data_IF_108216808028
#
_entry.id   IF_108216808028
#
_cell.length_a   1.000
_cell.length_b   1.000
_cell.length_c   1.000
_cell.angle_alpha   90.00
_cell.angle_beta   90.00
_cell.angle_gamma   90.00
#
_symmetry.space_group_name_H-M   'P 1'
#
loop_
_entity.id
_entity.type
_entity.pdbx_description
1 polymer ?
#
# COMPACT_ATOMS: atom_id res chain seq x y z
N UNK A 1 59.50 56.93 -40.59
CA UNK A 1 58.46 56.47 -40.41
C UNK A 1 58.83 54.93 -40.52
N UNK A 2 58.74 54.13 -39.39
CA UNK A 2 59.12 52.66 -40.43
C UNK A 2 58.11 51.71 -39.56
N UNK A 3 57.29 51.33 -40.79
CA UNK A 3 56.11 50.43 -40.29
C UNK A 3 56.33 48.92 -40.11
N UNK A 4 55.95 48.55 -39.00
CA UNK A 4 55.68 47.02 -38.45
C UNK A 4 54.70 46.55 -39.53
N UNK A 5 55.22 44.47 -39.52
CA UNK A 5 54.07 43.51 -39.99
C UNK A 5 53.40 43.24 -39.32
N UNK A 6 51.44 43.57 -39.80
CA UNK A 6 50.78 42.41 -38.85
C UNK A 6 50.74 40.99 -38.94
N UNK A 7 50.98 40.72 -37.45
CA UNK A 7 50.79 39.10 -37.48
C UNK A 7 49.52 38.43 -38.05
N UNK A 8 49.73 37.58 -38.45
CA UNK A 8 48.16 36.65 -39.05
C UNK A 8 48.03 35.68 -38.00
N UNK A 9 47.11 36.04 -36.99
CA UNK A 9 45.92 35.42 -36.28
C UNK A 9 45.45 34.35 -36.77
N UNK A 10 45.37 33.78 -37.85
CA UNK A 10 44.54 32.89 -38.39
C UNK A 10 44.45 31.29 -38.26
N UNK A 11 45.67 30.85 -37.70
CA UNK A 11 46.14 30.00 -37.78
C UNK A 11 46.07 29.26 -36.06
N UNK A 12 45.19 29.89 -35.27
CA UNK A 12 44.84 30.03 -33.69
C UNK A 12 43.27 29.64 -33.47
N UNK A 13 42.81 29.90 -34.39
CA UNK A 13 41.27 29.31 -34.34
C UNK A 13 40.64 28.34 -34.93
N UNK A 14 41.71 28.01 -36.02
CA UNK A 14 41.68 26.49 -36.79
C UNK A 14 41.91 25.26 -35.93
N UNK A 15 43.48 25.70 -35.16
CA UNK A 15 43.47 24.70 -34.12
C UNK A 15 42.72 24.63 -32.87
N UNK A 16 41.69 25.45 -32.55
CA UNK A 16 41.12 25.53 -31.60
C UNK A 16 39.42 24.41 -32.07
N UNK A 17 39.63 25.23 -32.83
CA UNK A 17 37.92 24.13 -33.36
C UNK A 17 38.21 22.99 -33.64
N UNK A 18 39.35 22.23 -33.92
CA UNK A 18 39.76 20.69 -34.59
C UNK A 18 39.71 20.32 -33.10
N UNK A 19 40.66 20.99 -32.13
CA UNK A 19 40.76 20.53 -30.61
C UNK A 19 39.30 20.32 -30.22
N UNK A 20 38.52 21.18 -30.14
CA UNK A 20 37.12 21.13 -29.54
C UNK A 20 36.04 19.84 -30.53
N UNK A 21 36.54 19.96 -31.45
CA UNK A 21 35.62 18.39 -32.51
C UNK A 21 36.38 17.28 -32.37
N UNK A 22 37.69 17.24 -31.42
CA UNK A 22 38.37 15.85 -31.23
C UNK A 22 37.87 15.59 -30.02
N UNK A 23 37.64 16.53 -28.94
CA UNK A 23 36.92 16.50 -27.60
C UNK A 23 35.81 15.74 -27.47
N UNK A 24 35.06 16.65 -28.56
CA UNK A 24 33.53 16.36 -28.36
C UNK A 24 33.26 14.71 -29.26
N UNK A 25 34.25 15.15 -30.22
CA UNK A 25 34.38 13.13 -30.79
C UNK A 25 34.55 12.17 -29.88
N UNK A 26 35.66 12.29 -28.89
CA UNK A 26 35.79 11.20 -28.00
C UNK A 26 35.14 11.05 -27.14
N UNK A 27 33.95 12.54 -26.46
CA UNK A 27 33.48 11.92 -25.76
C UNK A 27 32.03 11.02 -26.38
N UNK A 28 31.55 11.26 -27.12
CA UNK A 28 30.74 10.68 -28.18
C UNK A 28 31.06 9.83 -28.42
N UNK A 29 32.33 8.90 -28.40
CA UNK A 29 32.35 7.62 -28.74
C UNK A 29 32.44 7.21 -27.44
N UNK A 30 33.41 7.90 -26.16
CA UNK A 30 32.96 7.28 -24.64
C UNK A 30 32.01 6.82 -24.24
N UNK A 31 30.65 7.83 -24.86
CA UNK A 31 29.26 7.24 -24.32
C UNK A 31 28.64 6.17 -25.14
N UNK A 32 29.21 6.37 -26.40
CA UNK A 32 28.58 5.53 -27.28
C UNK A 32 29.03 4.25 -26.91
N UNK A 33 30.66 3.60 -26.58
CA UNK A 33 31.00 2.41 -26.64
C UNK A 33 31.11 1.97 -25.15
N UNK A 34 31.12 3.13 -24.32
CA UNK A 34 31.09 2.58 -22.94
C UNK A 34 29.74 2.00 -22.08
N UNK A 35 29.24 1.59 -22.58
CA UNK A 35 27.79 0.93 -22.27
C UNK A 35 27.52 -1.00 -21.70
N UNK A 36 28.39 -1.44 -22.60
CA UNK A 36 28.73 -3.11 -22.52
C UNK A 36 29.39 -3.22 -20.66
N UNK A 37 30.11 -2.72 -20.30
CA UNK A 37 30.89 -3.13 -18.74
C UNK A 37 29.96 -2.98 -17.63
N UNK A 38 28.85 -3.13 -17.78
CA UNK A 38 28.07 -3.39 -16.52
C UNK A 38 26.83 -4.24 -16.53
N UNK A 39 27.16 -5.26 -17.00
CA UNK A 39 25.84 -6.20 -16.10
C UNK A 39 25.90 -6.34 -15.34
N UNK A 40 24.84 -5.47 -14.98
CA UNK A 40 24.34 -5.36 -13.42
C UNK A 40 23.66 -6.66 -13.36
N UNK A 41 24.30 -8.02 -12.65
CA UNK A 41 23.69 -9.04 -12.54
C UNK A 41 21.72 -9.01 -11.61
N UNK A 42 21.29 -8.07 -12.44
CA UNK A 42 19.25 -8.69 -11.64
C UNK A 42 19.23 -9.87 -11.15
N UNK A 43 19.94 -10.05 -10.24
CA UNK A 43 19.17 -11.21 -9.32
C UNK A 43 17.93 -10.88 -10.07
N UNK A 44 17.12 -11.70 -10.73
CA UNK A 44 15.77 -11.74 -10.68
C UNK A 44 15.68 -12.58 -9.47
N UNK A 45 14.24 -11.83 -8.66
CA UNK A 45 13.72 -11.54 -6.92
C UNK A 45 13.91 -12.94 -7.31
N UNK A 46 14.02 -14.00 -6.07
CA UNK A 46 13.55 -15.55 -6.50
C UNK A 46 12.16 -15.68 -5.66
N UNK A 47 11.42 -15.57 -6.32
CA UNK A 47 10.09 -16.12 -6.01
C UNK A 47 9.32 -17.18 -5.31
N UNK A 48 10.31 -17.23 -4.41
CA UNK A 48 10.40 -17.94 -2.91
C UNK A 48 9.04 -17.78 -2.34
N UNK A 49 8.27 -18.77 -2.79
CA UNK A 49 6.96 -19.05 -1.71
C UNK A 49 7.81 -18.71 0.00
N UNK A 50 6.62 -17.91 0.33
CA UNK A 50 6.77 -18.08 1.94
C UNK A 50 7.08 -19.21 2.79
N UNK A 51 8.20 -19.56 3.42
CA UNK A 51 8.50 -20.80 3.77
C UNK A 51 7.53 -20.77 5.07
N UNK A 52 6.60 -21.73 5.24
CA UNK A 52 5.60 -21.77 6.07
C UNK A 52 5.71 -23.43 6.88
N UNK A 53 6.41 -22.70 8.22
CA UNK A 53 6.57 -23.94 9.26
C UNK A 53 5.05 -24.05 9.93
N UNK A 54 4.62 -25.41 10.18
CA UNK A 54 3.55 -25.90 11.00
C UNK A 54 3.40 -25.55 12.44
N UNK A 55 2.86 -24.82 13.01
CA UNK A 55 2.57 -24.39 14.28
C UNK A 55 1.27 -24.00 14.54
N UNK A 56 0.42 -25.33 14.79
CA UNK A 56 -0.75 -24.48 15.37
C UNK A 56 -1.06 -23.96 16.42
N UNK A 57 -0.47 -24.02 17.17
CA UNK A 57 -0.42 -23.36 18.75
C UNK A 57 -0.09 -21.43 18.60
N UNK A 58 1.37 -21.56 17.74
CA UNK A 58 1.70 -19.92 17.66
C UNK A 58 0.48 -19.66 16.49
N UNK A 59 -0.01 -20.22 15.44
CA UNK A 59 -0.97 -19.99 14.35
C UNK A 59 -1.75 -19.10 15.16
N UNK A 60 -2.94 -19.72 15.49
CA UNK A 60 -4.09 -19.17 16.41
C UNK A 60 -4.17 -18.26 17.72
N UNK A 61 -2.69 -18.83 18.36
CA UNK A 61 -2.58 -17.09 19.05
C UNK A 61 -2.31 -15.91 18.70
N UNK A 62 -1.44 -16.03 17.75
CA UNK A 62 -1.40 -14.78 16.51
C UNK A 62 -2.30 -14.37 16.00
N UNK A 63 -3.12 -15.18 15.27
CA UNK A 63 -4.92 -14.75 14.88
C UNK A 63 -5.37 -14.06 15.55
N UNK A 64 -5.58 -14.54 17.39
CA UNK A 64 -6.49 -13.86 18.32
C UNK A 64 -6.13 -12.11 18.33
N UNK A 65 -4.90 -11.91 17.97
CA UNK A 65 -4.32 -11.01 18.35
C UNK A 65 -4.88 -9.78 16.81
N UNK A 66 -4.50 -10.66 16.09
CA UNK A 66 -5.17 -10.08 14.62
C UNK A 66 -6.58 -9.68 14.49
N UNK A 67 -7.26 -10.79 15.08
CA UNK A 67 -8.88 -10.45 14.84
C UNK A 67 -9.39 -9.33 15.95
N UNK A 68 -8.44 -9.07 16.91
CA UNK A 68 -8.84 -7.86 17.89
C UNK A 68 -8.80 -6.92 17.11
N UNK A 69 -7.53 -6.53 16.19
CA UNK A 69 -7.80 -5.23 15.59
C UNK A 69 -8.65 -5.36 13.88
N UNK A 70 -8.97 -6.71 13.18
CA UNK A 70 -10.14 -6.71 12.64
C UNK A 70 -11.48 -6.11 12.94
N UNK A 71 -11.53 -6.72 14.61
CA UNK A 71 -13.00 -6.17 14.91
C UNK A 71 -13.05 -4.78 15.59
N UNK A 72 -11.78 -4.35 15.65
CA UNK A 72 -12.39 -2.46 15.98
C UNK A 72 -13.13 -2.05 14.86
N UNK A 73 -13.35 -0.77 15.59
CA UNK A 73 -14.01 -0.21 14.55
C UNK A 73 -13.26 1.12 13.13
N UNK A 74 -11.65 0.44 13.11
CA UNK A 74 -11.35 1.36 12.66
C UNK A 74 -11.48 -0.30 11.35
N UNK A 75 -11.38 -1.33 11.43
CA UNK A 75 -10.95 -2.16 10.45
C UNK A 75 -13.30 -2.61 9.90
N UNK A 76 -14.09 -2.55 11.17
CA UNK A 76 -15.07 -3.01 11.34
C UNK A 76 -16.10 -2.11 10.30
N UNK A 77 -15.53 -0.96 10.96
CA UNK A 77 -16.63 0.23 9.77
C UNK A 77 -16.42 0.00 8.30
N UNK A 78 -15.76 -0.48 7.82
CA UNK A 78 -15.20 -0.49 6.16
C UNK A 78 -15.97 -1.59 5.72
N UNK A 79 -16.10 -2.50 7.00
CA UNK A 79 -16.48 -4.25 6.32
C UNK A 79 -17.69 -4.43 7.22
N UNK A 80 -18.80 -3.72 6.87
CA UNK A 80 -20.06 -3.86 7.58
C UNK A 80 -20.73 -5.58 6.76
N UNK A 81 -22.01 -6.13 6.99
CA UNK A 81 -22.37 -6.99 6.67
C UNK A 81 -23.26 -6.57 5.60
N UNK A 82 -23.61 -5.20 5.81
CA UNK A 82 -24.84 -4.52 4.82
C UNK A 82 -24.02 -3.78 3.92
N UNK A 83 -24.53 -2.84 3.17
CA UNK A 83 -23.98 -1.85 1.81
C UNK A 83 -24.01 -0.47 2.89
N UNK A 84 -24.45 -0.82 4.15
CA UNK A 84 -23.65 1.44 4.64
C UNK A 84 -22.38 0.92 5.50
N UNK A 85 -21.78 1.77 5.63
CA UNK A 85 -20.43 1.88 6.27
C UNK A 85 -21.45 1.64 7.71
N UNK A 86 -20.22 1.36 8.97
CA UNK A 86 -20.69 1.66 10.29
C UNK A 86 -19.81 3.00 10.44
N UNK A 87 -19.78 3.69 11.66
CA UNK A 87 -19.19 5.27 12.40
C UNK A 87 -19.09 5.36 13.65
N UNK A 88 -18.00 5.83 13.67
CA UNK A 88 -17.72 5.94 15.58
C UNK A 88 -17.29 4.96 16.01
N UNK A 89 -16.91 4.88 17.10
CA UNK A 89 -16.19 3.74 17.95
C UNK A 89 -16.65 2.56 18.51
N UNK A 90 -18.38 3.10 18.45
CA UNK A 90 -19.41 2.01 18.08
C UNK A 90 -20.38 1.21 17.60
N UNK A 91 -19.20 1.58 16.18
CA UNK A 91 -19.88 1.13 15.02
C UNK A 91 -21.47 1.26 14.77
N UNK A 92 -22.01 2.11 14.96
CA UNK A 92 -23.28 2.46 14.63
C UNK A 92 -23.19 2.37 13.02
N UNK A 93 -24.59 2.64 12.23
CA UNK A 93 -24.43 3.06 10.97
C UNK A 93 -24.16 4.50 10.77
N UNK A 94 -23.74 4.31 9.63
CA UNK A 94 -23.28 6.23 9.11
C UNK A 94 -24.02 6.64 8.96
N UNK A 95 -24.37 8.37 9.48
CA UNK A 95 -25.22 8.60 9.67
C UNK A 95 -25.90 9.73 8.64
N UNK A 96 -24.93 9.55 7.37
CA UNK A 96 -25.41 9.80 6.07
C UNK A 96 -26.04 9.30 5.03
N UNK A 97 -25.76 7.36 5.98
CA UNK A 97 -26.56 6.48 4.65
C UNK A 97 -26.10 6.17 3.30
N UNK A 98 -24.34 6.86 3.18
CA UNK A 98 -23.81 6.12 1.88
C UNK A 98 -23.90 4.69 1.62
N UNK A 99 -24.27 4.83 0.15
CA UNK A 99 -24.17 3.07 0.43
C UNK A 99 -22.93 2.63 -0.79
N UNK A 100 -22.60 1.71 -0.97
CA UNK A 100 -20.93 1.02 -1.15
C UNK A 100 -20.87 1.28 -3.03
N UNK A 101 -21.94 0.98 -3.27
CA UNK A 101 -22.28 1.05 -4.43
C UNK A 101 -20.89 -0.20 -5.16
N UNK A 102 -20.64 -0.36 -6.61
CA UNK A 102 -20.03 -1.25 -7.41
C UNK A 102 -18.72 -1.54 -7.13
N UNK A 103 -17.93 -0.61 -7.28
CA UNK A 103 -16.39 -0.19 -6.61
C UNK A 103 -15.83 -0.01 -5.18
N UNK A 104 -16.91 0.14 -4.61
CA UNK A 104 -16.76 0.70 -3.03
C UNK A 104 -16.58 1.79 -3.17
N UNK A 105 -17.20 2.66 -3.55
CA UNK A 105 -17.27 4.38 -4.01
C UNK A 105 -18.00 5.16 -3.73
N UNK A 106 -19.44 4.54 -3.61
CA UNK A 106 -20.11 5.10 -3.37
C UNK A 106 -21.50 4.85 -4.52
N UNK A 107 -22.47 5.87 -4.55
CA UNK A 107 -23.81 5.50 -5.46
C UNK A 107 -24.33 6.81 -6.64
N UNK A 108 -24.44 7.33 -7.67
CA UNK A 108 -24.62 8.21 -8.16
C UNK A 108 -23.90 9.53 -7.73
N UNK A 109 -24.57 10.27 -7.08
CA UNK A 109 -24.57 11.24 -6.74
C UNK A 109 -23.83 11.40 -5.29
N UNK A 110 -24.21 10.22 -4.42
CA UNK A 110 -23.40 9.85 -2.95
C UNK A 110 -22.02 9.64 -3.67
N UNK A 111 -20.87 10.42 -3.71
CA UNK A 111 -19.57 9.85 -4.42
C UNK A 111 -18.92 10.07 -2.43
N UNK A 112 -18.04 8.74 -1.63
CA UNK A 112 -17.44 8.84 -0.91
C UNK A 112 -16.58 10.35 -0.96
N UNK A 113 -15.70 10.65 -2.04
CA UNK A 113 -15.31 11.63 -1.66
C UNK A 113 -15.75 13.10 -2.05
N UNK A 114 -17.14 13.63 -2.28
CA UNK A 114 -17.67 14.67 -1.93
C UNK A 114 -17.60 15.04 0.10
N UNK A 115 -17.54 14.09 0.31
CA UNK A 115 -17.16 14.27 1.91
C UNK A 115 -15.34 14.17 2.66
N UNK A 116 -15.27 13.07 2.20
CA UNK A 116 -14.02 12.26 2.62
C UNK A 116 -12.75 13.00 1.65
N UNK A 117 -11.40 13.46 2.10
CA UNK A 117 -10.62 14.12 1.43
C UNK A 117 -9.37 12.91 0.97
N UNK A 118 -8.10 13.31 0.60
CA UNK A 118 -7.33 13.01 0.89
C UNK A 118 -6.18 12.57 1.93
N UNK A 119 -6.39 13.55 2.91
CA UNK A 119 -6.10 13.67 4.47
C UNK A 119 -7.22 13.72 5.32
N UNK A 120 -6.89 13.63 6.48
CA UNK A 120 -7.75 13.84 7.55
C UNK A 120 -8.29 15.19 7.47
N UNK A 121 -9.46 15.20 7.87
CA UNK A 121 -10.03 16.66 8.01
C UNK A 121 -9.46 17.22 9.28
N UNK A 122 -9.16 18.80 9.53
CA UNK A 122 -8.90 18.61 10.60
C UNK A 122 -10.23 19.05 11.97
N UNK A 123 -10.21 19.10 12.99
CA UNK A 123 -11.36 19.07 14.06
C UNK A 123 -12.10 17.63 14.75
N UNK A 124 -12.39 18.07 15.48
CA UNK A 124 -13.71 16.82 16.31
C UNK A 124 -14.54 16.85 15.02
N UNK A 125 -15.10 15.12 14.94
CA UNK A 125 -16.24 14.66 14.23
C UNK A 125 -16.24 15.20 12.70
N UNK A 126 -14.79 15.16 12.18
CA UNK A 126 -14.47 15.67 10.78
C UNK A 126 -14.30 14.49 10.15
N UNK A 127 -14.69 14.30 8.67
CA UNK A 127 -14.48 13.03 7.82
C UNK A 127 -13.10 12.93 8.03
N UNK A 128 -12.67 11.46 8.15
CA UNK A 128 -11.36 10.76 7.89
C UNK A 128 -10.91 10.70 6.98
N UNK A 129 -9.40 10.81 6.36
CA UNK A 129 -9.40 11.06 4.81
C UNK A 129 -8.35 9.70 4.60
N UNK A 130 -8.31 9.41 3.56
CA UNK A 130 -7.19 8.78 2.44
C UNK A 130 -7.43 9.11 0.78
N UNK A 131 -6.47 9.21 0.25
CA UNK A 131 -6.27 9.13 -1.40
C UNK A 131 -7.17 7.63 -2.27
N UNK A 132 -7.12 6.91 -1.30
CA UNK A 132 -7.81 5.93 -1.98
C UNK A 132 -8.87 5.30 -0.88
N UNK A 133 -10.13 6.31 -0.25
CA UNK A 133 -10.89 6.16 0.56
C UNK A 133 -12.43 5.33 -0.23
N UNK A 134 -12.24 4.39 0.24
CA UNK A 134 -13.27 3.12 -0.44
C UNK A 134 -14.03 2.56 0.66
N UNK A 135 -14.71 1.36 0.29
CA UNK A 135 -15.18 0.27 0.93
C UNK A 135 -14.39 -0.81 -0.33
N UNK A 136 -14.35 -1.98 0.51
CA UNK A 136 -14.53 -3.37 -0.55
C UNK A 136 -15.64 -3.17 -1.49
N UNK A 137 -15.34 -3.80 -2.78
CA UNK A 137 -16.27 -3.51 -3.89
C UNK A 137 -17.22 -4.31 -3.69
N UNK A 138 -18.79 -4.09 -3.95
CA UNK A 138 -19.84 -5.12 -4.23
C UNK A 138 -20.09 -6.56 -4.31
N UNK A 139 -19.06 -7.14 -4.78
CA UNK A 139 -18.15 -8.62 -5.54
C UNK A 139 -17.60 -9.09 -4.66
N UNK A 140 -17.13 -8.59 -3.77
CA UNK A 140 -16.20 -8.64 -2.71
C UNK A 140 -15.84 -7.86 -1.15
N UNK A 141 -17.47 -7.65 -0.65
CA UNK A 141 -18.03 -6.98 0.54
C UNK A 141 -16.34 -7.54 1.96
N UNK A 142 -16.02 -8.60 2.12
CA UNK A 142 -15.12 -8.97 2.92
C UNK A 142 -15.80 -8.87 4.19
N UNK A 143 -16.53 -9.20 4.62
CA UNK A 143 -17.78 -8.63 5.96
C UNK A 143 -16.99 -9.38 6.81
N UNK A 144 -16.74 -8.50 7.99
CA UNK A 144 -15.97 -8.15 9.36
C UNK A 144 -16.96 -8.60 10.29
N UNK A 145 -18.02 -7.70 10.19
CA UNK A 145 -18.99 -7.79 11.36
C UNK A 145 -19.44 -8.91 11.25
N UNK A 146 -19.92 -8.88 12.45
CA UNK A 146 -20.35 -10.92 13.23
C UNK A 146 -20.10 -12.19 12.64
N UNK A 147 -18.56 -12.00 12.22
CA UNK A 147 -17.69 -13.32 12.04
C UNK A 147 -17.36 -13.42 13.52
N UNK A 148 -17.25 -14.63 13.26
CA UNK A 148 -16.39 -15.14 14.60
C UNK A 148 -14.69 -15.47 14.44
N UNK A 149 -14.16 -15.73 15.20
CA UNK A 149 -12.68 -16.03 14.99
C UNK A 149 -12.15 -17.10 14.08
N UNK A 150 -12.86 -18.24 13.88
CA UNK A 150 -13.18 -18.88 13.22
C UNK A 150 -13.38 -18.50 11.34
N UNK A 151 -14.49 -18.40 11.39
CA UNK A 151 -14.97 -17.74 10.38
C UNK A 151 -14.36 -16.73 9.61
N UNK A 152 -13.48 -15.78 10.47
CA UNK A 152 -13.01 -14.47 9.82
C UNK A 152 -11.34 -15.42 9.30
N UNK A 153 -10.74 -16.31 10.00
CA UNK A 153 -9.85 -17.13 9.38
C UNK A 153 -9.86 -17.36 8.50
N UNK A 154 -10.83 -18.55 8.18
CA UNK A 154 -11.42 -19.75 6.92
C UNK A 154 -11.28 -18.19 5.95
N UNK A 155 -12.48 -16.83 5.89
CA UNK A 155 -12.45 -15.98 5.11
C UNK A 155 -11.20 -15.86 4.47
N UNK A 156 -10.31 -15.26 5.21
CA UNK A 156 -9.08 -14.22 4.99
C UNK A 156 -7.91 -15.17 4.06
N UNK A 157 -8.19 -16.43 4.27
CA UNK A 157 -7.56 -17.38 3.50
C UNK A 157 -8.05 -18.13 2.36
N UNK A 158 -9.60 -17.80 1.80
CA UNK A 158 -10.47 -18.12 0.78
C UNK A 158 -9.92 -16.73 -0.31
N UNK A 159 -9.20 -17.31 -1.40
CA UNK A 159 -9.31 -16.01 -2.43
C UNK A 159 -10.44 -15.93 -2.74
N UNK A 160 -11.65 -16.66 -3.34
CA UNK A 160 -12.73 -16.20 -3.17
C UNK A 160 -13.50 -14.87 -2.42
N UNK A 161 -12.93 -14.62 -0.72
CA UNK A 161 -13.57 -13.72 -0.62
C UNK A 161 -12.67 -13.16 0.65
N UNK A 162 -11.11 -13.05 -0.10
CA UNK A 162 -10.24 -11.88 0.46
C UNK A 162 -9.75 -11.22 -0.90
N UNK A 163 -10.32 -10.75 -2.08
CA UNK A 163 -10.02 -9.95 -3.25
C UNK A 163 -8.72 -11.00 -3.80
N UNK A 164 -8.92 -12.06 -4.11
CA UNK A 164 -8.21 -12.64 -4.16
C UNK A 164 -6.46 -12.60 -4.58
N UNK A 165 -6.03 -12.30 -2.80
CA UNK A 165 -4.65 -12.31 -2.13
C UNK A 165 -4.39 -13.90 -2.17
N UNK A 166 -3.07 -14.01 -2.85
CA UNK A 166 -2.40 -15.22 -2.53
C UNK A 166 -1.73 -14.89 -1.12
N UNK A 167 -0.93 -15.44 -0.62
CA UNK A 167 0.14 -15.68 0.85
C UNK A 167 0.83 -14.18 0.66
N UNK A 168 1.69 -14.22 -0.72
CA UNK A 168 2.84 -13.20 -0.68
C UNK A 168 1.83 -11.67 -0.89
N UNK A 169 0.50 -11.61 -0.89
CA UNK A 169 0.07 -10.62 -1.32
C UNK A 169 -0.27 -10.18 0.00
N UNK A 170 -1.44 -11.07 0.75
CA UNK A 170 -1.50 -10.82 2.22
C UNK A 170 -0.46 -10.56 2.89
N UNK A 171 0.33 -10.98 3.36
CA UNK A 171 2.13 -10.48 3.70
C UNK A 171 2.03 -8.50 3.60
N UNK A 172 1.71 -8.65 2.29
CA UNK A 172 2.25 -7.33 2.18
C UNK A 172 1.06 -6.49 2.18
N UNK A 173 -0.34 -7.11 2.27
CA UNK A 173 -1.47 -6.22 2.83
C UNK A 173 -1.54 -5.71 3.83
N UNK A 174 -0.98 -6.22 4.88
CA UNK A 174 -0.55 -5.21 6.36
C UNK A 174 -0.28 -4.09 5.97
N UNK A 175 0.33 -3.65 5.50
CA UNK A 175 1.10 -1.94 5.10
C UNK A 175 0.09 -1.25 3.73
N UNK A 176 -0.73 -2.02 3.50
CA UNK A 176 -1.72 -0.93 2.35
C UNK A 176 -2.24 0.05 3.08
N UNK A 177 -1.74 1.05 2.25
CA UNK A 177 -1.89 2.51 2.64
C UNK A 177 -3.54 2.84 3.26
N UNK A 178 -5.20 2.07 3.23
CA UNK A 178 -5.92 2.11 4.15
C UNK A 178 -6.10 1.39 5.09
N UNK A 179 -5.14 0.28 5.19
CA UNK A 179 -4.94 -0.33 6.71
C UNK A 179 -4.10 0.27 7.35
N UNK A 180 -2.83 1.20 7.46
CA UNK A 180 -2.75 2.32 7.65
C UNK A 180 -3.06 3.17 8.63
N UNK A 181 -4.33 3.80 7.44
CA UNK A 181 -5.18 4.78 8.26
C UNK A 181 -5.78 4.60 9.11
N UNK A 182 -5.84 2.89 9.87
CA UNK A 182 -6.54 2.17 10.58
C UNK A 182 -5.81 3.18 12.20
N UNK A 183 -4.02 3.28 11.76
CA UNK A 183 -3.32 3.91 13.36
C UNK A 183 -3.19 4.95 12.73
N UNK A 184 -4.30 6.32 11.82
CA UNK A 184 -3.88 7.53 11.93
C UNK A 184 -5.51 8.43 11.25
N UNK A 185 -6.53 8.00 12.21
CA UNK A 185 -8.11 8.05 11.79
C UNK A 185 -8.09 9.19 12.12
N UNK A 186 -7.66 10.12 12.18
CA UNK A 186 -7.98 11.84 12.33
C UNK A 186 -8.33 11.73 14.10
N UNK A 187 -9.18 13.03 14.26
CA UNK A 187 -8.85 13.74 15.80
C UNK A 187 -10.39 12.89 16.24
N UNK A 188 -10.34 12.68 17.53
CA UNK A 188 -11.23 12.13 18.44
C UNK A 188 -11.36 10.52 18.50
N UNK A 189 -10.89 10.07 17.53
CA UNK A 189 -11.09 8.50 17.59
C UNK A 189 -10.08 7.53 17.87
N UNK A 190 -10.36 6.54 18.42
CA UNK A 190 -9.75 5.15 19.09
C UNK A 190 -8.93 4.66 18.06
N UNK A 191 -7.68 4.09 18.64
CA UNK A 191 -6.72 3.44 17.86
C UNK A 191 -7.56 1.64 17.97
N UNK A 192 -6.43 1.07 16.85
CA UNK A 192 -6.80 -0.52 17.31
C UNK A 192 -5.89 -0.79 18.41
N UNK A 193 -6.68 -1.89 19.64
CA UNK A 193 -6.04 -2.54 20.25
C UNK A 193 -4.37 -2.27 20.54
N UNK A 194 -3.95 -2.62 20.01
CA UNK A 194 -2.39 -2.95 19.39
C UNK A 194 -1.53 -1.76 18.22
N UNK A 195 -0.29 -1.79 18.33
CA UNK A 195 0.50 -0.66 17.42
C UNK A 195 0.42 -1.42 15.95
N UNK A 196 0.50 -0.59 15.14
CA UNK A 196 0.61 -1.19 13.40
C UNK A 196 1.32 -2.42 13.42
N UNK A 197 2.51 -2.36 14.44
CA UNK A 197 4.06 -2.84 14.19
C UNK A 197 3.57 -4.54 15.15
N UNK A 198 3.21 -4.64 15.99
CA UNK A 198 2.38 -5.13 16.55
C UNK A 198 1.78 -6.30 15.58
N UNK A 199 0.34 -5.85 15.47
CA UNK A 199 -0.59 -5.82 14.27
C UNK A 199 0.03 -7.00 12.85
N UNK A 200 1.51 -6.34 12.34
CA UNK A 200 1.51 -7.11 11.69
C UNK A 200 3.07 -8.15 11.75
N UNK A 201 3.19 -8.18 12.87
CA UNK A 201 4.28 -9.21 13.47
C UNK A 201 3.09 -10.20 13.11
N UNK A 202 2.04 -10.01 14.41
CA UNK A 202 1.33 -11.04 14.73
C UNK A 202 0.48 -11.75 13.11
N UNK A 203 -0.02 -10.54 11.64
CA UNK A 203 -0.15 -11.15 10.76
C UNK A 203 0.80 -11.94 9.53
N UNK A 204 1.65 -11.61 9.84
CA UNK A 204 2.60 -12.43 9.56
C UNK A 204 3.50 -13.79 10.08
N UNK A 205 3.10 -14.03 11.53
CA UNK A 205 3.32 -15.17 12.08
C UNK A 205 2.04 -15.94 11.97
N UNK A 206 1.09 -15.63 12.07
CA UNK A 206 -0.06 -15.97 11.76
C UNK A 206 -0.18 -17.01 10.59
N UNK A 207 0.29 -15.95 9.33
CA UNK A 207 0.26 -16.73 8.23
C UNK A 207 1.69 -17.29 7.57
N UNK A 208 2.47 -17.36 8.41
CA UNK A 208 3.79 -18.05 8.04
C UNK A 208 4.04 -19.29 8.77
N UNK A 209 3.02 -19.46 9.95
CA UNK A 209 2.72 -20.51 11.18
C UNK A 209 1.45 -21.91 10.48
N UNK A 210 1.13 -21.16 9.16
CA UNK A 210 0.07 -22.25 8.76
C UNK A 210 -1.52 -21.53 8.55
N UNK A 211 -1.91 -20.49 9.38
CA UNK A 211 -3.00 -19.85 9.19
C UNK A 211 -3.74 -20.50 9.68
N UNK A 212 -3.63 -21.29 10.72
CA UNK A 212 -4.96 -21.90 11.68
C UNK A 212 -6.08 -21.16 12.03
N UNK A 213 -7.31 -21.66 11.89
CA UNK A 213 -8.50 -21.01 12.14
C UNK A 213 -8.51 -21.37 13.64
N UNK A 214 -8.51 -20.82 14.68
CA UNK A 214 -8.98 -21.20 16.06
C UNK A 214 -10.57 -22.25 15.70
N UNK A 215 -10.82 -23.04 17.03
CA UNK A 215 -11.46 -23.41 16.72
C UNK A 215 -12.95 -22.74 16.69
N UNK A 216 -14.17 -23.34 16.74
CA UNK A 216 -15.81 -22.63 16.75
C UNK A 216 -16.28 -23.13 18.24
N UNK A 217 -16.56 -22.04 18.96
CA UNK A 217 -16.88 -21.90 19.94
C UNK A 217 -18.20 -21.13 19.95
#
# INVERSE_FOLDING_TARGET
>A
MIARPKKNNRYNGALRSVLVITILASFVFFMAFGADALTVVVHKPIDSKPVVVKDSVASVAAFKQVYSVLMSPRCMNCHPSGDIPLQGDDSHIHSMLPKRGVDGKGVFAMKCSNCHQPTNTPGLHTPPGNPEWHLPPANMKMVFQGRTQNQLAKQLMDPKQNGNKDMKKLIAHADDGLVLAGWNPGEGRTLPPISHAEFKKAWITWLTTGAYAPEEK
#
